data_IF_027122194620
#
_entry.id   IF_027122194620
#
_cell.length_a   1.000
_cell.length_b   1.000
_cell.length_c   1.000
_cell.angle_alpha   90.00
_cell.angle_beta   90.00
_cell.angle_gamma   90.00
#
_symmetry.space_group_name_H-M   'P 1'
#
loop_
_entity.id
_entity.type
_entity.pdbx_description
1 polymer ?
#
# COMPACT_ATOMS: atom_id res chain seq x y z
N UNK A 1 -50.82 -10.21 -7.81
CA UNK A 1 -49.49 -9.70 -8.66
C UNK A 1 -48.85 -9.22 -7.31
N UNK A 2 -47.68 -10.16 -7.23
CA UNK A 2 -46.77 -9.86 -5.75
C UNK A 2 -45.82 -8.81 -6.20
N UNK A 3 -45.87 -7.48 -6.00
CA UNK A 3 -44.73 -7.42 -6.43
C UNK A 3 -43.21 -7.36 -5.39
N UNK A 4 -42.67 -8.00 -6.43
CA UNK A 4 -40.80 -8.55 -6.20
C UNK A 4 -40.40 -7.22 -6.20
N UNK A 5 -40.11 -6.46 -4.53
CA UNK A 5 -39.43 -5.24 -4.28
C UNK A 5 -38.04 -6.08 -4.08
N UNK A 6 -36.92 -6.49 -5.25
CA UNK A 6 -35.68 -6.28 -5.14
C UNK A 6 -35.11 -4.95 -5.03
N UNK A 7 -34.82 -4.17 -3.87
CA UNK A 7 -34.26 -2.96 -3.52
C UNK A 7 -32.87 -2.95 -4.51
N UNK A 8 -32.75 -1.92 -5.27
CA UNK A 8 -31.45 -2.26 -6.42
C UNK A 8 -30.09 -2.19 -5.83
N UNK A 9 -29.31 -2.99 -6.11
CA UNK A 9 -28.07 -2.60 -5.56
C UNK A 9 -27.81 -1.05 -5.97
N UNK A 10 -27.14 -0.33 -5.26
CA UNK A 10 -26.00 0.89 -6.07
C UNK A 10 -24.89 0.66 -5.09
N UNK A 11 -24.28 1.28 -6.44
CA UNK A 11 -22.61 1.97 -6.35
C UNK A 11 -22.86 3.18 -6.56
N UNK A 12 -22.21 3.93 -5.49
CA UNK A 12 -22.03 5.27 -5.38
C UNK A 12 -20.38 6.07 -5.53
N UNK A 13 -19.88 6.56 -7.30
CA UNK A 13 -18.55 6.58 -6.67
C UNK A 13 -18.74 8.21 -6.95
N UNK A 14 -17.79 8.88 -5.34
CA UNK A 14 -17.80 10.28 -4.63
C UNK A 14 -15.95 10.39 -4.63
N UNK A 15 -16.03 11.43 -4.86
CA UNK A 15 -14.56 11.99 -4.17
C UNK A 15 -14.65 13.16 -2.44
N UNK A 16 -13.71 13.26 -1.75
CA UNK A 16 -13.52 13.82 -0.94
C UNK A 16 -12.91 15.04 -0.41
N UNK A 17 -13.74 16.38 -0.13
CA UNK A 17 -12.84 17.72 -0.31
C UNK A 17 -12.78 18.05 0.90
N UNK A 18 -12.30 18.78 1.54
CA UNK A 18 -12.20 19.57 2.83
C UNK A 18 -11.34 20.52 2.54
N UNK A 19 -11.93 21.28 2.60
CA UNK A 19 -11.44 23.20 2.59
C UNK A 19 -11.17 23.02 0.92
N UNK A 20 -9.95 23.34 0.53
CA UNK A 20 -9.07 23.14 -0.77
C UNK A 20 -8.56 22.16 -1.19
N UNK A 21 -8.72 20.93 -0.13
CA UNK A 21 -8.13 19.89 -0.32
C UNK A 21 -8.40 18.45 -0.97
N UNK A 22 -8.21 18.16 -1.81
CA UNK A 22 -8.70 16.87 -2.51
C UNK A 22 -8.44 15.36 -1.48
N UNK A 23 -8.84 14.82 -1.16
CA UNK A 23 -8.56 13.59 -0.23
C UNK A 23 -8.32 12.17 -0.90
N UNK A 24 -7.19 11.60 -1.31
CA UNK A 24 -7.04 10.19 -2.12
C UNK A 24 -7.86 8.97 -1.58
N UNK A 25 -8.06 7.70 -2.26
CA UNK A 25 -8.77 7.17 -2.07
C UNK A 25 -8.27 6.53 -0.70
N UNK A 26 -7.36 5.93 -0.46
CA UNK A 26 -6.95 5.41 1.10
C UNK A 26 -6.73 6.01 1.84
N UNK A 27 -7.42 7.17 2.04
CA UNK A 27 -7.19 8.39 2.90
C UNK A 27 -8.65 8.23 3.25
N UNK A 28 -9.67 8.41 2.63
CA UNK A 28 -10.83 8.18 2.76
C UNK A 28 -11.32 7.06 3.20
N UNK A 29 -10.71 5.78 2.93
CA UNK A 29 -11.17 4.56 3.50
C UNK A 29 -10.91 4.09 4.58
N UNK A 30 -9.72 4.53 5.08
CA UNK A 30 -8.78 4.58 6.39
C UNK A 30 -10.16 5.41 7.44
N UNK A 31 -10.00 6.89 7.20
CA UNK A 31 -11.03 7.93 7.66
C UNK A 31 -12.45 6.79 8.21
N UNK A 32 -13.02 6.51 7.29
CA UNK A 32 -14.09 6.00 7.52
C UNK A 32 -14.19 4.44 7.81
N UNK A 33 -12.94 3.56 8.08
CA UNK A 33 -12.60 2.92 8.93
C UNK A 33 -12.65 3.32 10.52
N UNK A 34 -11.89 4.20 10.31
CA UNK A 34 -11.85 4.53 11.66
C UNK A 34 -13.48 5.43 12.80
N UNK A 35 -14.10 5.85 11.43
CA UNK A 35 -15.13 6.36 12.16
C UNK A 35 -15.99 5.18 12.59
N UNK A 36 -16.00 4.03 12.40
CA UNK A 36 -16.88 3.29 12.74
C UNK A 36 -18.43 2.67 11.95
N UNK A 37 -18.72 1.65 11.65
CA UNK A 37 -19.50 1.44 10.82
C UNK A 37 -21.13 1.46 11.06
N UNK A 38 -21.24 1.42 12.43
CA UNK A 38 -22.64 1.29 13.55
C UNK A 38 -23.09 3.23 13.22
N UNK A 39 -21.81 4.24 13.14
CA UNK A 39 -22.05 5.36 12.88
C UNK A 39 -22.83 5.55 11.76
N UNK A 40 -21.39 5.46 10.85
CA UNK A 40 -21.86 5.05 9.09
C UNK A 40 -23.53 5.23 9.05
N UNK A 41 -23.76 3.69 9.25
CA UNK A 41 -25.09 3.71 8.89
C UNK A 41 -26.03 3.92 9.56
N UNK A 42 -25.72 4.93 10.92
CA UNK A 42 -27.04 5.60 11.88
C UNK A 42 -26.71 6.72 10.97
N UNK A 43 -25.66 7.41 10.26
CA UNK A 43 -25.91 8.57 9.13
C UNK A 43 -26.34 8.55 8.40
N UNK A 44 -26.25 7.08 7.34
CA UNK A 44 -26.90 7.22 6.13
C UNK A 44 -28.26 6.45 6.30
N UNK A 45 -28.53 6.00 7.21
CA UNK A 45 -30.33 6.19 7.68
C UNK A 45 -30.99 7.11 7.98
N UNK A 46 -30.37 8.30 8.67
CA UNK A 46 -30.85 9.90 8.21
C UNK A 46 -31.49 10.27 7.03
N UNK A 47 -30.86 9.74 5.55
CA UNK A 47 -31.14 10.20 4.51
C UNK A 47 -31.99 9.38 3.91
N UNK A 48 -31.41 8.19 3.85
CA UNK A 48 -31.71 7.09 3.41
C UNK A 48 -31.95 5.90 4.17
N UNK A 49 -33.45 5.97 5.00
CA UNK A 49 -34.38 4.98 6.09
C UNK A 49 -34.57 3.66 5.61
N UNK A 50 -34.57 3.68 4.34
CA UNK A 50 -34.77 2.28 4.11
C UNK A 50 -33.39 1.20 3.48
N UNK A 51 -32.29 1.63 4.05
CA UNK A 51 -30.97 1.31 3.52
C UNK A 51 -30.70 -0.28 4.61
N UNK A 52 -30.82 -1.10 3.63
CA UNK A 52 -30.82 -2.62 4.11
C UNK A 52 -29.33 -2.71 4.85
N UNK A 53 -28.44 -2.46 4.23
CA UNK A 53 -27.22 -2.97 3.91
C UNK A 53 -26.19 -1.82 3.57
N UNK A 54 -24.80 -2.12 3.57
CA UNK A 54 -23.57 -1.06 3.13
C UNK A 54 -22.41 -2.29 3.55
N UNK A 55 -21.96 -3.04 2.56
CA UNK A 55 -21.25 -4.34 2.26
C UNK A 55 -19.89 -3.39 2.59
N UNK A 56 -19.69 -2.45 1.67
CA UNK A 56 -18.43 -1.70 1.02
C UNK A 56 -19.19 -0.11 1.63
N UNK A 57 -17.94 0.38 3.07
CA UNK A 57 -17.97 1.46 3.11
C UNK A 57 -17.31 2.38 2.68
N UNK A 58 -16.33 2.07 1.96
CA UNK A 58 -15.38 2.93 0.88
C UNK A 58 -14.59 2.08 0.40
N UNK A 59 -14.55 2.06 -1.32
CA UNK A 59 -13.18 1.10 -1.62
C UNK A 59 -12.56 2.12 -2.92
N UNK A 60 -11.15 2.11 -3.24
CA UNK A 60 -10.86 2.61 -4.45
C UNK A 60 -11.36 1.94 -5.57
N UNK A 61 -11.72 2.83 -6.56
CA UNK A 61 -12.57 2.84 -7.32
C UNK A 61 -11.81 1.86 -8.64
N UNK A 62 -9.98 1.92 -8.62
CA UNK A 62 -9.32 0.93 -9.24
C UNK A 62 -8.92 -0.22 -8.26
N UNK A 63 -9.01 -1.55 -8.38
CA UNK A 63 -8.28 -2.73 -7.84
C UNK A 63 -6.87 -2.58 -7.61
N UNK A 64 -6.87 -2.76 -6.38
CA UNK A 64 -5.31 -2.66 -6.15
C UNK A 64 -4.67 -3.88 -6.46
N UNK A 65 -3.31 -3.45 -7.06
CA UNK A 65 -2.00 -4.13 -7.64
C UNK A 65 -1.79 -5.27 -7.08
N UNK A 66 -1.47 -6.42 -7.57
CA UNK A 66 -0.72 -7.61 -6.90
C UNK A 66 0.20 -7.15 -5.71
N UNK A 67 0.44 -7.86 -4.92
CA UNK A 67 1.38 -7.30 -3.64
C UNK A 67 3.00 -7.29 -4.56
N UNK A 68 2.89 -8.18 -5.24
CA UNK A 68 4.37 -8.36 -6.09
C UNK A 68 4.85 -7.30 -6.41
N UNK A 69 4.22 -6.46 -7.10
CA UNK A 69 3.97 -5.14 -8.13
C UNK A 69 4.45 -3.99 -7.31
N UNK A 70 4.05 -3.96 -5.65
CA UNK A 70 4.26 -2.86 -4.73
C UNK A 70 5.76 -2.42 -4.34
N UNK A 71 5.74 -1.27 -4.07
CA UNK A 71 6.90 -0.92 -3.17
C UNK A 71 6.48 0.12 -2.19
N UNK A 72 7.30 -0.29 -1.21
CA UNK A 72 7.42 0.94 0.08
C UNK A 72 8.67 1.95 0.27
N UNK A 73 8.45 3.06 0.26
CA UNK A 73 9.04 4.14 0.59
C UNK A 73 8.66 4.67 1.82
N UNK A 74 10.02 4.94 3.02
CA UNK A 74 9.27 5.55 4.16
C UNK A 74 10.01 6.87 4.21
N UNK A 75 9.67 7.76 4.22
CA UNK A 75 9.80 9.12 4.77
C UNK A 75 10.55 9.21 6.46
N UNK A 76 11.47 10.11 6.73
CA UNK A 76 11.54 10.45 7.97
C UNK A 76 10.49 11.51 8.86
N UNK A 77 10.49 12.28 7.57
CA UNK A 77 9.45 13.74 7.97
C UNK A 77 8.94 13.74 7.36
N UNK A 78 7.65 14.34 6.69
CA UNK A 78 7.68 15.79 5.23
C UNK A 78 7.47 16.85 6.47
N UNK A 79 7.88 17.99 5.76
CA UNK A 79 7.11 19.42 6.20
C UNK A 79 6.40 19.97 6.13
N UNK A 80 6.11 21.11 7.31
CA UNK A 80 4.84 21.58 7.59
C UNK A 80 4.02 22.27 6.35
N UNK A 81 4.89 22.30 5.38
CA UNK A 81 3.92 23.40 4.36
C UNK A 81 3.46 21.72 3.49
N UNK A 82 3.73 20.91 3.63
CA UNK A 82 2.88 19.83 2.62
C UNK A 82 1.25 19.23 4.21
N UNK A 83 0.80 18.43 3.26
CA UNK A 83 0.19 17.56 3.83
C UNK A 83 0.14 16.02 3.38
N UNK A 84 0.90 15.16 4.14
CA UNK A 84 0.47 13.65 2.66
C UNK A 84 -0.43 12.82 2.95
N UNK A 85 -1.96 13.34 3.38
CA UNK A 85 -2.97 13.16 3.30
C UNK A 85 -3.54 13.52 2.10
N UNK A 86 -3.30 14.94 1.25
CA UNK A 86 -3.54 15.38 -0.04
C UNK A 86 -2.81 14.58 -0.98
N UNK A 87 -4.02 14.65 -2.13
CA UNK A 87 -3.78 13.76 -3.21
C UNK A 87 -2.66 14.84 -4.07
N UNK A 88 -2.54 15.87 -3.68
CA UNK A 88 -1.41 16.91 -3.87
C UNK A 88 -0.20 16.21 -3.81
N UNK A 89 0.26 16.28 -2.38
CA UNK A 89 1.38 15.55 -2.06
C UNK A 89 1.60 14.14 -2.80
N UNK A 90 0.66 13.25 -2.66
CA UNK A 90 0.87 11.73 -3.46
C UNK A 90 1.10 12.00 -4.72
N UNK A 91 0.47 13.52 -5.69
CA UNK A 91 1.40 13.51 -7.07
C UNK A 91 2.71 14.42 -7.02
N UNK A 92 2.44 15.33 -6.21
CA UNK A 92 4.28 15.67 -6.10
C UNK A 92 5.37 14.43 -5.66
N UNK A 93 5.18 13.57 -5.13
CA UNK A 93 5.84 12.32 -5.01
C UNK A 93 5.67 11.17 -6.29
N UNK A 94 4.68 11.06 -7.18
CA UNK A 94 4.55 10.47 -8.30
C UNK A 94 6.07 11.41 -8.91
N UNK A 95 5.72 12.17 -9.29
CA UNK A 95 6.89 12.93 -10.11
C UNK A 95 8.08 12.85 -9.79
N UNK A 96 8.20 13.27 -8.41
CA UNK A 96 9.66 13.25 -7.98
C UNK A 96 10.30 11.55 -7.49
N UNK A 97 9.94 10.85 -7.58
CA UNK A 97 9.79 9.61 -7.60
C UNK A 97 10.11 8.59 -9.34
N UNK A 98 9.52 9.50 -10.05
CA UNK A 98 9.33 9.40 -11.85
C UNK A 98 10.71 9.57 -11.79
N UNK A 99 11.13 10.92 -11.66
CA UNK A 99 12.88 11.52 -11.44
C UNK A 99 14.26 10.57 -11.12
N UNK A 100 13.57 10.18 -9.73
CA UNK A 100 14.85 8.90 -9.18
C UNK A 100 14.65 8.10 -10.15
N UNK A 101 13.75 7.56 -10.88
CA UNK A 101 13.41 6.16 -11.80
C UNK A 101 14.24 6.50 -12.60
N UNK A 102 14.75 7.96 -13.61
CA UNK A 102 15.09 7.70 -14.45
C UNK A 102 16.57 7.94 -14.20
N UNK A 103 16.66 8.31 -12.95
CA UNK A 103 18.33 8.65 -12.48
C UNK A 103 18.71 7.43 -12.40
N UNK A 104 18.37 6.17 -11.60
CA UNK A 104 18.39 4.97 -11.27
C UNK A 104 18.91 4.19 -12.96
N UNK A 105 17.43 4.09 -13.62
CA UNK A 105 17.99 4.02 -15.01
C UNK A 105 18.94 4.32 -15.75
N UNK A 106 19.40 5.42 -15.93
CA UNK A 106 20.55 5.82 -16.87
C UNK A 106 21.91 6.02 -16.22
N UNK A 107 21.88 5.68 -14.43
CA UNK A 107 22.97 5.01 -14.01
C UNK A 107 23.43 3.57 -13.78
N UNK A 108 22.20 2.55 -14.31
CA UNK A 108 22.60 1.05 -14.06
C UNK A 108 22.50 0.68 -15.56
N UNK A 109 21.62 0.98 -16.48
CA UNK A 109 21.39 0.29 -17.54
C UNK A 109 22.10 1.15 -19.16
N UNK A 110 22.24 2.65 -18.70
CA UNK A 110 22.68 3.59 -19.64
C UNK A 110 21.40 3.48 -20.56
N UNK A 111 20.37 3.57 -19.89
CA UNK A 111 18.80 3.38 -20.71
C UNK A 111 17.90 4.70 -20.26
N UNK A 112 17.08 5.40 -20.93
CA UNK A 112 15.99 6.15 -20.89
C UNK A 112 15.09 6.07 -20.93
N UNK A 113 14.08 4.52 -20.27
CA UNK A 113 12.84 4.41 -20.52
C UNK A 113 12.24 4.98 -19.78
N UNK A 114 11.20 5.58 -20.32
CA UNK A 114 10.31 6.32 -19.68
C UNK A 114 9.17 5.50 -18.58
N UNK A 115 9.92 5.94 -17.36
CA UNK A 115 8.83 5.04 -16.73
C UNK A 115 7.60 5.87 -15.58
N UNK A 116 6.73 5.36 -15.24
CA UNK A 116 5.51 6.31 -14.40
C UNK A 116 5.55 5.64 -13.39
N UNK A 117 5.30 6.49 -12.38
CA UNK A 117 4.66 6.05 -10.70
C UNK A 117 3.69 5.91 -10.42
N UNK A 118 2.92 5.08 -9.64
CA UNK A 118 1.66 5.91 -9.05
C UNK A 118 1.34 5.37 -7.96
N UNK A 119 1.39 6.36 -7.46
CA UNK A 119 0.71 6.33 -6.08
C UNK A 119 -0.12 5.71 -5.20
N UNK A 120 -0.41 4.51 -4.55
CA UNK A 120 -1.40 3.52 -3.92
C UNK A 120 -2.06 4.10 -2.83
N UNK A 121 -0.96 4.44 -1.48
CA UNK A 121 -1.35 5.07 -0.15
C UNK A 121 0.10 5.38 0.36
N UNK A 122 -0.52 6.46 1.04
CA UNK A 122 0.23 7.37 1.78
C UNK A 122 -0.27 7.46 3.22
N UNK A 123 0.41 7.12 4.31
CA UNK A 123 0.06 6.64 5.58
C UNK A 123 1.44 7.17 6.55
N UNK A 124 0.65 8.00 7.53
CA UNK A 124 1.51 8.28 8.73
C UNK A 124 0.94 7.75 10.08
N UNK A 125 1.54 7.23 10.51
CA UNK A 125 1.01 6.03 12.07
C UNK A 125 1.24 7.42 12.79
N UNK A 126 0.27 7.27 13.59
CA UNK A 126 -0.17 8.03 14.90
C UNK A 126 0.78 8.37 15.50
N UNK A 127 1.69 9.56 16.35
CA UNK A 127 2.53 9.81 17.18
C UNK A 127 4.20 9.63 16.51
N UNK A 128 4.06 9.41 15.36
CA UNK A 128 5.37 9.54 14.50
C UNK A 128 5.55 10.19 13.52
N UNK A 129 6.64 10.78 13.02
CA UNK A 129 6.43 11.88 11.66
C UNK A 129 6.91 11.55 10.58
N UNK A 130 6.87 9.89 10.50
CA UNK A 130 7.48 9.34 8.98
C UNK A 130 6.45 9.00 8.83
N UNK A 131 5.83 9.11 7.18
CA UNK A 131 5.39 8.79 6.26
C UNK A 131 5.78 7.92 5.09
N UNK A 132 5.12 6.50 5.11
CA UNK A 132 5.10 5.95 4.15
C UNK A 132 4.33 5.90 2.98
N UNK A 133 5.26 5.57 1.71
CA UNK A 133 4.54 5.62 0.48
C UNK A 133 4.41 4.18 -0.09
N UNK A 134 2.90 3.93 -0.31
CA UNK A 134 2.87 2.36 -1.39
C UNK A 134 2.77 3.12 -2.79
N UNK A 135 3.42 2.57 -3.78
CA UNK A 135 3.38 2.95 -5.49
C UNK A 135 3.83 1.73 -5.90
N UNK A 136 3.46 1.64 -7.46
CA UNK A 136 3.58 0.54 -8.34
C UNK A 136 4.64 1.35 -9.01
N UNK A 137 5.86 1.17 -10.09
CA UNK A 137 5.80 1.73 -11.52
C UNK A 137 5.31 0.73 -12.43
N UNK A 138 5.51 1.44 -13.26
CA UNK A 138 4.87 1.45 -15.08
C UNK A 138 6.16 1.54 -15.86
N UNK A 139 5.99 0.55 -16.99
CA UNK A 139 6.70 0.91 -18.91
C UNK A 139 5.46 0.70 -19.43
N UNK A 140 5.03 2.26 -20.10
CA UNK A 140 4.10 2.54 -20.53
C UNK A 140 2.87 1.71 -19.69
N UNK A 141 1.93 0.65 -20.22
CA UNK A 141 0.79 0.02 -19.59
C UNK A 141 1.04 -0.92 -18.70
N UNK A 142 2.67 -1.77 -18.82
CA UNK A 142 2.53 -2.93 -18.15
C UNK A 142 3.27 -2.28 -16.84
N UNK A 143 2.94 -2.56 -15.25
CA UNK A 143 3.64 -2.57 -14.52
C UNK A 143 4.91 -3.64 -14.59
N UNK A 144 5.90 -3.39 -13.44
CA UNK A 144 7.14 -3.83 -13.14
C UNK A 144 6.78 -4.27 -11.99
N UNK A 145 7.94 -5.67 -12.13
CA UNK A 145 8.02 -6.33 -11.40
C UNK A 145 8.72 -5.63 -9.89
N UNK A 146 8.14 -5.65 -8.53
CA UNK A 146 8.83 -5.09 -7.48
C UNK A 146 9.78 -5.32 -6.99
N UNK A 147 10.63 -6.28 -7.00
CA UNK A 147 11.74 -6.76 -6.92
C UNK A 147 13.20 -5.71 -7.51
N UNK A 148 12.26 -6.09 -9.34
CA UNK A 148 13.19 -5.27 -10.18
C UNK A 148 13.25 -3.95 -10.40
N UNK A 149 11.93 -3.12 -10.13
CA UNK A 149 11.68 -1.77 -9.77
C UNK A 149 12.57 -1.56 -8.32
N UNK A 150 12.82 -2.27 -6.90
CA UNK A 150 13.63 -1.97 -5.90
C UNK A 150 15.11 -1.66 -6.34
N UNK A 151 15.26 -2.84 -7.05
CA UNK A 151 16.86 -3.04 -7.68
C UNK A 151 17.41 -1.79 -7.94
N UNK A 152 16.06 -0.90 -9.03
CA UNK A 152 16.56 -0.26 -9.77
C UNK A 152 16.93 0.92 -8.79
N UNK A 153 16.11 1.33 -7.32
CA UNK A 153 16.69 2.47 -6.82
C UNK A 153 17.40 1.93 -5.74
N UNK A 154 18.03 1.05 -5.60
CA UNK A 154 18.74 0.18 -4.44
C UNK A 154 20.52 0.39 -5.10
N UNK A 155 20.51 0.93 -6.25
CA UNK A 155 21.95 1.68 -7.05
C UNK A 155 21.95 3.15 -6.45
N UNK A 156 21.04 3.78 -6.41
CA UNK A 156 20.94 5.28 -5.80
C UNK A 156 21.41 5.28 -3.79
N UNK A 157 22.27 6.12 -3.33
CA UNK A 157 22.59 6.50 -2.15
C UNK A 157 21.14 7.16 -1.41
N UNK A 158 20.96 7.25 -0.30
CA UNK A 158 20.17 7.42 0.44
C UNK A 158 20.03 8.92 0.30
N UNK A 159 20.95 9.46 0.27
CA UNK A 159 21.16 10.90 -0.15
C UNK A 159 20.86 11.41 -1.28
N UNK A 160 20.99 10.69 -2.25
CA UNK A 160 20.79 10.96 -3.50
C UNK A 160 19.35 10.85 -3.86
N UNK A 161 19.00 9.66 -3.21
CA UNK A 161 16.98 9.56 -3.55
C UNK A 161 16.48 10.74 -2.66
N UNK A 162 16.75 10.97 -1.38
CA UNK A 162 16.80 11.99 -0.79
C UNK A 162 16.09 13.28 -1.56
N UNK A 163 17.73 13.73 -1.85
CA UNK A 163 17.89 15.17 -2.97
C UNK A 163 16.83 15.05 -3.72
N UNK A 164 16.28 13.79 -4.49
CA UNK A 164 15.53 14.16 -5.24
C UNK A 164 13.99 13.85 -5.12
N UNK A 165 14.01 13.41 -3.61
CA UNK A 165 12.62 13.24 -3.12
C UNK A 165 12.31 14.64 -2.11
N UNK A 166 13.28 15.46 -2.22
CA UNK A 166 13.09 16.33 -1.00
C UNK A 166 12.67 16.20 -0.34
N UNK A 167 13.15 15.01 0.48
CA UNK A 167 12.52 14.54 2.21
C UNK A 167 13.56 13.03 2.51
N UNK A 168 14.42 13.29 3.53
CA UNK A 168 15.42 12.26 3.56
C UNK A 168 14.34 11.05 3.96
N UNK A 169 14.79 9.91 3.41
CA UNK A 169 14.02 8.37 3.24
C UNK A 169 14.91 7.66 4.62
N UNK A 170 13.92 6.61 5.04
CA UNK A 170 14.14 6.05 6.05
C UNK A 170 14.62 4.63 5.04
N UNK A 171 13.83 4.12 4.50
CA UNK A 171 13.24 3.08 3.63
C UNK A 171 13.72 3.41 2.08
N UNK A 172 13.83 2.91 1.21
CA UNK A 172 13.78 3.25 0.42
C UNK A 172 13.28 1.80 -0.89
N UNK A 173 12.23 2.25 -2.05
CA UNK A 173 11.62 1.13 -2.06
C UNK A 173 11.75 -0.43 -2.32
N UNK A 174 11.41 -0.79 -0.66
CA UNK A 174 11.35 -1.82 -0.31
C UNK A 174 10.48 -2.75 -1.11
N UNK A 175 10.24 -4.07 -1.49
CA UNK A 175 9.36 -4.77 -2.46
C UNK A 175 8.30 -5.34 -0.76
N UNK A 176 7.04 -5.14 -1.48
CA UNK A 176 5.82 -5.99 -0.25
C UNK A 176 6.17 -7.32 -0.48
N UNK A 177 6.27 -7.63 -1.26
CA UNK A 177 6.51 -9.35 -1.36
C UNK A 177 8.02 -9.81 -2.42
N UNK A 178 8.83 -10.49 -1.64
CA UNK A 178 9.78 -11.47 -2.16
C UNK A 178 9.50 -12.68 -2.96
N UNK A 179 9.59 -12.76 -4.29
CA UNK A 179 9.59 -14.21 -4.82
C UNK A 179 11.11 -14.95 -4.30
N UNK A 180 11.97 -14.40 -4.35
CA UNK A 180 13.39 -15.21 -4.00
C UNK A 180 14.02 -15.08 -2.53
N UNK A 181 13.30 -15.49 -1.84
CA UNK A 181 13.69 -16.09 -0.33
C UNK A 181 14.39 -17.11 -0.50
N UNK A 182 16.03 -17.18 -0.46
CA UNK A 182 16.08 -18.94 -0.74
C UNK A 182 16.70 -19.00 0.94
N UNK A 183 14.97 -19.80 0.88
CA UNK A 183 15.10 -19.98 2.51
C UNK A 183 15.99 -21.28 2.96
N UNK A 184 17.07 -21.92 1.97
CA UNK A 184 17.84 -23.10 2.27
C UNK A 184 18.32 -22.42 3.78
N UNK A 185 18.98 -23.84 4.18
CA UNK A 185 19.67 -23.86 5.53
C UNK A 185 20.63 -22.68 5.74
N UNK A 186 21.52 -22.58 4.14
CA UNK A 186 22.50 -21.53 3.88
C UNK A 186 22.64 -20.19 4.14
N UNK A 187 21.34 -20.08 4.02
CA UNK A 187 20.94 -18.40 4.28
C UNK A 187 20.12 -17.79 5.68
N UNK A 188 19.56 -18.87 6.40
CA UNK A 188 18.96 -18.74 8.26
C UNK A 188 19.65 -17.68 8.68
N UNK A 189 20.84 -18.06 8.85
CA UNK A 189 21.86 -17.13 9.97
C UNK A 189 21.66 -15.67 9.45
N UNK A 190 20.72 -15.11 8.44
CA UNK A 190 21.05 -13.89 7.44
C UNK A 190 19.45 -13.30 7.36
N UNK A 191 18.65 -13.91 7.85
CA UNK A 191 16.80 -13.73 8.04
C UNK A 191 16.77 -12.32 8.94
N UNK A 192 16.52 -11.91 8.48
CA UNK A 192 16.06 -10.77 10.14
C UNK A 192 14.79 -11.15 9.80
N UNK A 193 14.37 -10.89 11.44
CA UNK A 193 13.10 -10.98 12.18
C UNK A 193 12.57 -10.25 12.62
N UNK A 194 12.01 -9.73 11.84
CA UNK A 194 11.04 -8.09 12.58
C UNK A 194 9.88 -8.80 13.11
N UNK A 195 10.80 -8.82 14.84
CA UNK A 195 9.54 -8.72 15.66
C UNK A 195 8.39 -8.09 15.74
N UNK A 196 7.54 -7.86 15.45
CA UNK A 196 6.67 -6.93 16.31
C UNK A 196 6.00 -6.69 17.64
N UNK A 197 6.35 -5.60 18.05
CA UNK A 197 6.31 -5.88 19.74
C UNK A 197 5.26 -5.41 19.95
N UNK A 198 4.38 -6.09 20.25
CA UNK A 198 3.12 -6.21 20.56
C UNK A 198 2.97 -6.28 22.04
N UNK A 199 3.11 -5.16 23.07
CA UNK A 199 3.55 -5.42 24.27
C UNK A 199 2.77 -6.30 25.48
N UNK A 200 1.74 -7.18 24.68
CA UNK A 200 0.67 -7.53 25.56
C UNK A 200 0.84 -9.63 25.30
N UNK A 201 1.79 -9.78 24.62
CA UNK A 201 1.66 -11.02 24.42
C UNK A 201 2.52 -11.97 25.00
N UNK A 202 2.36 -13.22 26.24
CA UNK A 202 3.19 -13.84 27.14
C UNK A 202 3.82 -14.63 26.34
N UNK A 203 5.16 -15.28 26.63
CA UNK A 203 5.94 -16.06 25.92
C UNK A 203 5.69 -16.98 25.24
N UNK A 204 4.39 -17.76 25.83
CA UNK A 204 3.96 -18.76 24.99
C UNK A 204 3.01 -18.37 24.04
N UNK A 205 2.43 -17.34 23.24
CA UNK A 205 1.78 -16.92 22.51
C UNK A 205 2.98 -16.41 21.47
N UNK A 206 4.49 -16.35 21.47
CA UNK A 206 4.82 -16.23 20.70
C UNK A 206 5.38 -17.04 19.57
N UNK A 207 5.55 -18.15 20.16
CA UNK A 207 5.88 -19.52 19.22
C UNK A 207 4.69 -19.82 18.55
N UNK A 208 3.21 -19.67 19.18
CA UNK A 208 2.37 -20.52 18.34
C UNK A 208 2.04 -19.22 17.35
N UNK A 209 2.03 -17.87 17.37
CA UNK A 209 1.94 -16.94 16.28
C UNK A 209 3.23 -17.18 15.44
N UNK A 210 4.22 -17.47 15.36
CA UNK A 210 5.50 -18.17 14.35
C UNK A 210 5.26 -19.50 13.87
N UNK A 211 4.17 -20.40 14.84
CA UNK A 211 4.12 -21.77 14.07
C UNK A 211 2.70 -21.59 12.73
N UNK A 212 1.86 -20.60 13.40
CA UNK A 212 0.59 -20.18 12.47
C UNK A 212 0.80 -19.72 11.51
N UNK A 213 1.98 -18.49 11.11
CA UNK A 213 2.00 -17.95 9.83
C UNK A 213 2.91 -19.48 9.21
N UNK A 214 3.42 -20.70 10.01
CA UNK A 214 4.02 -20.96 8.94
C UNK A 214 3.27 -22.42 8.30
N UNK A 215 2.12 -22.96 9.46
CA UNK A 215 0.86 -23.59 8.67
C UNK A 215 -0.08 -22.93 7.81
N UNK A 216 -0.44 -21.51 7.78
CA UNK A 216 -1.27 -21.12 6.85
C UNK A 216 -0.88 -20.79 5.21
N UNK A 217 0.43 -21.13 4.90
CA UNK A 217 1.27 -21.17 3.80
C UNK A 217 1.26 -22.70 3.24
N UNK A 218 0.94 -23.93 3.74
CA UNK A 218 0.98 -24.98 3.30
C UNK A 218 -0.53 -25.57 3.09
N UNK A 219 -2.09 -25.12 3.34
CA UNK A 219 -2.99 -25.30 2.88
C UNK A 219 -3.61 -24.96 1.23
N UNK A 220 -2.97 -25.59 0.39
CA UNK A 220 -3.83 -25.37 -1.13
C UNK A 220 -2.77 -25.94 -1.84
N UNK A 221 -2.77 -27.60 -1.68
CA UNK A 221 -2.26 -28.06 -3.26
C UNK A 221 -3.22 -29.22 -2.77
N UNK A 222 -4.39 -29.71 -3.76
CA UNK A 222 -4.76 -30.72 -4.13
C UNK A 222 -4.17 -31.57 -5.50
N UNK A 223 -3.45 -32.38 -5.74
CA UNK A 223 -3.09 -33.02 -6.52
C UNK A 223 -4.32 -33.69 -7.16
N UNK A 224 -3.58 -33.70 -8.86
CA UNK A 224 -4.69 -34.25 -9.86
C UNK A 224 -5.18 -35.57 -10.10
N UNK A 225 -6.44 -35.95 -10.29
CA UNK A 225 -6.90 -37.17 -10.25
C UNK A 225 -6.45 -37.77 -11.51
N UNK A 226 -5.77 -38.73 -12.10
CA UNK A 226 -5.72 -38.91 -12.70
C UNK A 226 -5.97 -40.51 -13.13
N UNK A 227 -7.09 -41.08 -14.22
CA UNK A 227 -7.34 -41.91 -14.33
C UNK A 227 -8.54 -42.74 -13.45
#
# INVERSE_FOLDING_TARGET
VETVFGSPNVTVGYHVIGADIVYPPSVVVEALHSYGWDRLMGDVRQFVPMVTALPNTAAPWRSSPAIGLQLKTVLRFVGPGDDPRSCRFSQMMEQRLENVFSEAQAKVLDVHTRLSVQMLSVSQSVGSPAVSLVYIVRNGTAPLNGTAASNLLGQLTAEMVGYFLFYPPLVIAEPLEYHNLNTSIATRDFWVITAYHDWTMTPHSVTSASERLVYHDLDTYEPPIRH
#
